data_IF_005307547977
#
_entry.id   IF_005307547977
#
_cell.length_a   1.000
_cell.length_b   1.000
_cell.length_c   1.000
_cell.angle_alpha   90.00
_cell.angle_beta   90.00
_cell.angle_gamma   90.00
#
_symmetry.space_group_name_H-M   'P 1'
#
loop_
_entity.id
_entity.type
_entity.pdbx_description
1 polymer ?
#
# COMPACT_ATOMS: atom_id res chain seq x y z
N UNK A 1 -8.38 20.65 -4.93
CA UNK A 1 -7.91 20.86 -3.43
C UNK A 1 -7.59 21.80 -2.57
N UNK A 2 -6.59 22.63 -3.54
CA UNK A 2 -6.03 23.80 -2.55
C UNK A 2 -7.28 25.35 -1.57
N UNK A 3 -7.96 25.20 -2.45
CA UNK A 3 -9.00 26.05 -1.78
C UNK A 3 -9.69 25.07 -0.39
N UNK A 4 -10.19 23.96 -0.81
CA UNK A 4 -10.61 23.36 0.28
C UNK A 4 -9.75 23.04 1.47
N UNK A 5 -8.66 22.75 1.32
CA UNK A 5 -7.58 22.99 2.62
C UNK A 5 -7.62 24.12 3.01
N UNK A 6 -7.21 25.25 2.02
CA UNK A 6 -6.99 26.73 2.85
C UNK A 6 -8.29 26.71 3.98
N UNK A 7 -9.35 26.56 3.00
CA UNK A 7 -10.46 26.78 4.09
C UNK A 7 -10.20 26.40 5.67
N UNK A 8 -10.13 24.95 5.41
CA UNK A 8 -9.98 24.22 6.49
C UNK A 8 -8.92 24.65 7.40
N UNK A 9 -7.58 25.19 7.02
CA UNK A 9 -6.89 25.89 7.71
C UNK A 9 -7.41 27.36 8.83
N UNK A 10 -7.53 28.01 7.65
CA UNK A 10 -8.34 29.53 8.20
C UNK A 10 -9.40 28.99 8.87
N UNK A 11 -10.38 27.68 9.08
CA UNK A 11 -11.74 27.39 9.88
C UNK A 11 -10.83 27.64 11.27
N UNK A 12 -9.72 26.29 11.27
CA UNK A 12 -8.96 25.87 12.30
C UNK A 12 -8.17 27.53 13.33
N UNK A 13 -7.67 28.11 12.35
CA UNK A 13 -6.88 29.42 13.08
C UNK A 13 -8.11 29.99 13.94
N UNK A 14 -9.61 30.77 12.94
CA UNK A 14 -10.18 31.60 13.54
C UNK A 14 -10.66 30.71 14.68
N UNK A 15 -11.15 29.41 14.86
CA UNK A 15 -11.48 28.60 15.86
C UNK A 15 -11.24 28.77 17.44
N UNK A 16 -9.23 29.02 16.79
CA UNK A 16 -8.05 29.11 17.91
C UNK A 16 -7.48 27.36 17.81
N UNK A 17 -8.19 26.38 17.15
CA UNK A 17 -7.95 25.03 17.69
C UNK A 17 -6.61 24.49 16.31
N UNK A 18 -6.20 23.29 17.15
CA UNK A 18 -5.41 22.74 15.63
C UNK A 18 -5.97 22.25 14.99
N UNK A 19 -5.09 21.71 13.20
CA UNK A 19 -6.03 21.74 12.20
C UNK A 19 -6.68 20.40 12.47
N UNK A 20 -6.11 19.35 13.14
CA UNK A 20 -6.33 17.61 13.37
C UNK A 20 -7.44 17.73 14.11
N UNK A 21 -7.92 18.76 15.22
CA UNK A 21 -9.24 18.92 15.89
C UNK A 21 -10.20 19.02 15.36
N UNK A 22 -9.81 19.61 13.98
CA UNK A 22 -11.09 20.60 13.40
C UNK A 22 -11.65 19.36 12.35
N UNK A 23 -10.22 19.13 12.01
CA UNK A 23 -10.60 17.71 11.04
C UNK A 23 -11.63 16.63 11.83
N UNK A 24 -11.10 16.58 13.08
CA UNK A 24 -11.53 15.64 13.75
C UNK A 24 -13.33 16.51 14.00
N UNK A 25 -13.37 17.48 14.44
CA UNK A 25 -14.93 17.90 15.03
C UNK A 25 -15.83 18.01 13.07
N UNK A 26 -15.17 17.68 12.33
CA UNK A 26 -15.93 17.20 10.98
C UNK A 26 -16.39 15.91 10.93
N UNK A 27 -15.18 15.00 10.84
CA UNK A 27 -15.50 13.62 10.57
C UNK A 27 -15.91 12.95 11.48
N UNK A 28 -15.75 13.19 13.09
CA UNK A 28 -16.59 13.00 14.29
C UNK A 28 -15.94 11.20 14.19
N UNK A 29 -14.69 10.64 14.56
CA UNK A 29 -14.05 9.66 14.11
C UNK A 29 -14.46 9.46 15.89
N UNK A 30 -14.12 8.37 16.03
CA UNK A 30 -15.02 7.19 17.13
C UNK A 30 -13.53 7.54 18.24
N UNK A 31 -12.22 7.05 17.40
CA UNK A 31 -11.09 7.50 18.02
C UNK A 31 -10.10 8.74 17.44
N UNK A 32 -9.08 9.17 18.29
CA UNK A 32 -8.08 10.17 17.52
C UNK A 32 -7.03 9.33 17.90
N UNK A 33 -6.35 8.35 17.11
CA UNK A 33 -4.97 7.78 16.77
C UNK A 33 -3.84 7.89 15.71
N UNK A 34 -2.77 7.79 15.97
CA UNK A 34 -1.94 7.52 14.84
C UNK A 34 -1.77 6.34 14.13
N UNK A 35 -2.21 6.31 12.48
CA UNK A 35 -1.88 5.22 12.43
C UNK A 35 -0.56 4.52 12.44
N UNK A 36 -1.13 3.06 12.20
CA UNK A 36 0.21 1.85 11.68
C UNK A 36 1.22 2.70 10.43
N UNK A 37 2.21 3.21 10.53
CA UNK A 37 2.98 3.43 9.58
C UNK A 37 3.40 2.07 8.55
N UNK A 38 3.23 2.11 7.23
CA UNK A 38 3.69 1.61 6.39
C UNK A 38 4.37 2.11 5.36
N UNK A 39 5.43 1.65 4.77
CA UNK A 39 6.35 2.60 4.30
C UNK A 39 6.90 1.81 3.22
N UNK A 40 6.78 2.05 2.04
CA UNK A 40 7.51 2.01 0.98
C UNK A 40 8.97 1.95 1.17
N UNK A 41 9.94 0.77 0.49
CA UNK A 41 11.15 0.77 1.18
C UNK A 41 12.29 -0.09 -0.12
N UNK A 42 11.35 -0.51 -1.30
CA UNK A 42 11.84 -1.05 -2.52
C UNK A 42 11.04 -0.97 -3.39
N UNK A 43 11.62 0.08 -4.54
CA UNK A 43 10.73 0.55 -5.58
C UNK A 43 10.88 -0.36 -7.14
N UNK A 44 9.83 -0.93 -7.67
CA UNK A 44 10.44 -1.54 -8.81
C UNK A 44 9.02 -0.94 -9.85
N UNK A 45 8.31 -1.53 -11.27
CA UNK A 45 7.69 -1.01 -12.02
C UNK A 45 8.19 0.51 -12.59
N UNK A 46 6.79 0.95 -12.35
CA UNK A 46 7.38 2.38 -12.99
C UNK A 46 7.96 3.46 -12.30
N UNK A 47 8.13 2.98 -11.11
CA UNK A 47 8.79 4.01 -9.82
C UNK A 47 10.36 3.65 -10.17
N UNK A 48 10.79 2.31 -10.80
CA UNK A 48 12.16 1.94 -11.06
C UNK A 48 12.07 1.07 -12.27
N UNK A 49 12.58 1.99 -13.40
CA UNK A 49 12.87 1.11 -14.80
C UNK A 49 13.30 -0.13 -14.37
N UNK A 50 12.91 -1.15 -15.14
CA UNK A 50 14.22 -2.00 -15.04
C UNK A 50 14.34 -3.42 -13.70
N UNK A 51 13.55 -3.10 -12.52
CA UNK A 51 13.31 -3.73 -11.44
C UNK A 51 12.47 -4.64 -11.21
N UNK A 52 11.52 -5.17 -10.24
CA UNK A 52 10.91 -5.87 -10.20
C UNK A 52 9.27 -5.26 -11.12
N UNK A 53 8.54 -6.37 -11.59
CA UNK A 53 7.08 -6.07 -12.06
C UNK A 53 6.55 -5.37 -10.80
N UNK A 54 6.37 -5.34 -9.47
CA UNK A 54 5.96 -4.83 -8.38
C UNK A 54 6.13 -3.90 -8.32
N UNK A 55 5.17 -2.78 -7.98
CA UNK A 55 5.71 -1.27 -8.04
C UNK A 55 6.29 -1.09 -6.35
N UNK A 56 5.81 -1.58 -5.49
CA UNK A 56 5.99 -1.13 -4.51
C UNK A 56 6.45 -2.28 -3.34
N UNK A 57 7.75 -2.38 -2.64
CA UNK A 57 7.73 -4.00 -1.72
C UNK A 57 7.74 -2.84 -0.11
N UNK A 58 6.63 -2.83 0.58
CA UNK A 58 7.07 -1.98 1.36
C UNK A 58 6.73 -2.82 2.90
N UNK A 59 7.19 -2.27 4.48
CA UNK A 59 7.10 -2.87 5.85
C UNK A 59 6.01 -2.44 6.51
N UNK A 60 5.85 -3.16 7.22
CA UNK A 60 4.55 -2.88 8.05
C UNK A 60 5.07 -3.04 9.68
N UNK A 61 5.71 -2.26 10.98
CA UNK A 61 6.19 -3.01 11.61
C UNK A 61 4.91 -2.86 12.99
N UNK A 62 4.30 -4.32 12.79
CA UNK A 62 3.34 -5.00 13.52
C UNK A 62 3.62 -4.65 14.79
N UNK A 63 4.87 -5.49 15.05
CA UNK A 63 4.81 -5.52 16.40
C UNK A 63 5.40 -4.31 17.44
N UNK A 64 5.19 -3.30 16.49
CA UNK A 64 5.48 -1.88 17.71
C UNK A 64 4.45 -1.55 18.24
N UNK A 65 4.75 -1.21 20.02
CA UNK A 65 3.97 -1.00 20.79
C UNK A 65 3.59 0.48 21.06
N UNK A 66 4.19 1.39 19.94
CA UNK A 66 3.85 3.03 19.51
C UNK A 66 4.57 3.15 18.47
N UNK A 67 3.88 4.23 18.32
CA UNK A 67 4.18 5.25 16.61
C UNK A 67 5.93 5.49 16.61
N UNK A 68 6.29 5.93 18.09
CA UNK A 68 7.45 5.99 17.81
C UNK A 68 8.66 4.36 17.34
N UNK A 69 7.92 3.65 17.99
CA UNK A 69 9.18 2.44 18.01
C UNK A 69 8.59 1.86 16.76
N UNK A 70 7.41 2.01 16.25
CA UNK A 70 7.32 1.44 14.42
C UNK A 70 8.12 2.59 13.64
N UNK A 71 8.24 3.84 14.08
CA UNK A 71 8.96 3.98 13.02
C UNK A 71 10.57 3.81 13.49
N UNK A 72 10.90 4.16 14.40
CA UNK A 72 12.23 3.49 14.84
C UNK A 72 12.72 2.49 13.85
N UNK A 73 12.05 1.15 14.15
CA UNK A 73 11.48 -0.15 13.51
C UNK A 73 12.01 -0.15 11.53
N UNK A 74 11.40 0.52 11.51
CA UNK A 74 11.71 1.33 10.14
C UNK A 74 12.74 1.93 9.33
N UNK A 75 12.96 3.07 10.61
CA UNK A 75 14.37 3.75 9.75
C UNK A 75 15.50 2.37 9.94
N UNK A 76 15.85 1.44 10.99
CA UNK A 76 16.55 0.24 11.02
C UNK A 76 16.95 -0.24 10.22
N UNK A 77 15.59 -0.93 10.07
CA UNK A 77 15.26 -2.12 8.51
C UNK A 77 15.78 -1.15 7.25
N UNK A 78 15.02 0.24 7.13
CA UNK A 78 15.66 0.55 5.75
C UNK A 78 17.56 0.78 5.94
N UNK A 79 18.03 1.13 6.92
CA UNK A 79 19.22 1.59 7.11
C UNK A 79 20.28 -0.22 6.87
N UNK A 80 19.66 -0.99 7.54
CA UNK A 80 20.16 -2.15 7.27
C UNK A 80 19.52 -3.07 5.54
N UNK A 81 18.61 -3.02 5.06
CA UNK A 81 18.33 -2.76 3.52
C UNK A 81 19.46 -2.21 2.60
N UNK A 82 19.63 -0.81 3.20
CA UNK A 82 20.51 -0.23 2.39
C UNK A 82 22.53 -1.05 2.27
N UNK A 83 22.62 -1.39 3.49
CA UNK A 83 23.66 -2.43 3.43
C UNK A 83 23.53 -3.58 2.92
N UNK A 84 22.44 -4.32 2.85
CA UNK A 84 22.46 -5.35 2.08
C UNK A 84 22.13 -5.47 0.67
N UNK A 85 22.17 -4.42 -0.03
CA UNK A 85 21.80 -4.29 -1.25
C UNK A 85 23.47 -4.14 -1.84
N UNK A 86 23.86 -2.61 -0.89
CA UNK A 86 25.34 -2.53 -1.70
C UNK A 86 26.19 -3.94 -0.87
N UNK A 87 26.03 -4.84 -0.36
CA UNK A 87 26.90 -6.05 0.16
C UNK A 87 26.45 -6.70 -1.20
N UNK A 88 25.56 -6.65 -2.05
CA UNK A 88 25.24 -7.74 -3.42
C UNK A 88 25.05 -6.91 -4.13
N UNK A 89 25.67 -5.71 -4.34
CA UNK A 89 26.24 -4.82 -5.54
C UNK A 89 25.07 -4.33 -6.35
N UNK A 90 24.00 -3.81 -5.39
CA UNK A 90 22.85 -3.35 -5.91
C UNK A 90 23.10 -1.96 -6.09
N UNK A 91 22.68 -1.21 -6.82
CA UNK A 91 21.90 0.17 -6.49
C UNK A 91 21.54 0.74 -5.19
N UNK A 92 21.48 1.63 -4.58
CA UNK A 92 20.91 2.31 -3.57
C UNK A 92 20.44 3.72 -3.71
N UNK A 93 20.33 4.11 -4.71
CA UNK A 93 19.39 5.33 -5.65
C UNK A 93 18.19 5.04 -4.81
N UNK A 94 17.47 6.57 -4.48
CA UNK A 94 15.84 6.32 -3.82
C UNK A 94 15.40 6.38 -5.49
N UNK A 95 13.84 6.10 -5.47
CA UNK A 95 12.62 6.49 -6.57
C UNK A 95 12.05 7.80 -6.00
N UNK A 96 11.16 8.26 -6.40
CA UNK A 96 10.27 9.67 -6.03
C UNK A 96 9.72 9.46 -4.61
N UNK A 97 9.06 8.48 -4.59
CA UNK A 97 8.40 7.94 -3.07
C UNK A 97 9.71 7.45 -1.99
N UNK A 98 10.96 7.50 -2.05
CA UNK A 98 11.88 7.09 -1.18
C UNK A 98 12.53 5.87 -1.12
N UNK A 99 12.07 4.85 -1.18
CA UNK A 99 12.26 3.33 -1.57
C UNK A 99 13.46 3.67 -2.33
N UNK A 100 14.57 2.50 -2.25
CA UNK A 100 15.46 2.40 -2.99
C UNK A 100 14.92 1.56 -4.39
N UNK A 101 15.96 2.08 -5.34
CA UNK A 101 15.57 1.51 -6.85
C UNK A 101 16.55 1.14 -7.79
N UNK A 102 16.81 -0.41 -7.27
CA UNK A 102 17.60 -1.13 -7.54
C UNK A 102 17.54 -2.55 -8.55
N UNK A 103 18.15 -2.29 -9.64
CA UNK A 103 17.96 -3.23 -10.83
C UNK A 103 18.11 -4.82 -10.14
N UNK A 104 16.62 -5.14 -9.73
CA UNK A 104 16.59 -6.83 -9.22
C UNK A 104 16.90 -7.84 -10.39
N UNK A 105 17.83 -8.56 -10.43
CA UNK A 105 17.94 -9.52 -11.48
C UNK A 105 16.99 -10.48 -11.33
N UNK A 106 16.52 -11.39 -10.16
CA UNK A 106 15.35 -12.34 -10.43
C UNK A 106 13.92 -12.34 -10.09
N UNK A 107 13.65 -11.27 -10.52
CA UNK A 107 12.20 -11.09 -10.07
C UNK A 107 11.59 -10.19 -8.83
N UNK A 108 10.91 -10.48 -8.53
CA UNK A 108 9.90 -10.24 -7.37
C UNK A 108 10.29 -11.04 -5.94
N UNK A 109 10.56 -12.52 -6.20
CA UNK A 109 10.80 -13.10 -5.01
C UNK A 109 12.12 -12.82 -4.67
N UNK A 110 13.21 -11.86 -5.21
CA UNK A 110 14.31 -11.79 -4.93
C UNK A 110 13.90 -10.37 -3.97
N UNK A 111 13.49 -9.32 -4.10
CA UNK A 111 12.83 -8.41 -3.62
C UNK A 111 12.50 -8.81 -2.33
N UNK A 112 11.42 -9.84 -2.13
CA UNK A 112 11.39 -10.22 -0.91
C UNK A 112 12.23 -10.76 0.30
N UNK A 113 13.24 -11.55 -0.08
CA UNK A 113 14.27 -11.97 0.18
C UNK A 113 15.13 -11.48 0.65
N UNK A 114 15.62 -9.93 -0.17
CA UNK A 114 16.33 -8.80 0.39
C UNK A 114 15.40 -8.19 1.81
N UNK A 115 14.26 -8.08 1.58
CA UNK A 115 13.70 -7.60 2.51
C UNK A 115 13.25 -8.36 3.93
N UNK A 116 13.56 -9.66 3.73
CA UNK A 116 13.18 -10.56 4.98
C UNK A 116 14.99 -10.40 5.39
N UNK A 117 15.86 -10.56 4.55
CA UNK A 117 17.13 -10.89 5.03
C UNK A 117 17.58 -9.32 6.04
N UNK A 118 16.92 -7.74 5.41
CA UNK A 118 17.14 -6.21 5.93
C UNK A 118 16.37 -6.37 7.27
N UNK A 119 15.16 -7.08 7.35
CA UNK A 119 14.28 -7.39 8.47
C UNK A 119 15.55 -7.72 9.80
N UNK A 120 15.79 -9.30 9.86
CA UNK A 120 16.38 -10.01 10.17
C UNK A 120 18.18 -9.47 10.61
N UNK A 121 18.68 -9.00 9.65
CA UNK A 121 19.82 -8.23 9.89
C UNK A 121 19.87 -6.98 10.85
N UNK A 122 18.54 -6.49 11.15
CA UNK A 122 18.28 -5.27 12.12
C UNK A 122 17.91 -5.63 13.53
N UNK A 123 17.54 -7.24 13.82
CA UNK A 123 17.10 -7.74 14.78
C UNK A 123 15.80 -8.10 14.87
N UNK A 124 14.97 -7.79 14.09
CA UNK A 124 13.45 -7.98 13.95
C UNK A 124 13.08 -9.54 13.42
N UNK A 125 11.90 -10.11 14.04
CA UNK A 125 11.12 -11.14 13.13
C UNK A 125 9.92 -11.07 12.35
N UNK A 126 10.48 -11.36 11.05
CA UNK A 126 9.79 -11.09 9.89
C UNK A 126 8.36 -12.15 10.02
N UNK A 127 7.39 -11.58 9.98
CA UNK A 127 5.91 -11.91 10.36
C UNK A 127 5.34 -11.67 12.07
N UNK A 128 6.34 -11.44 12.70
CA UNK A 128 6.09 -11.17 14.53
C UNK A 128 6.29 -9.79 14.64
N UNK A 129 7.41 -8.94 14.58
CA UNK A 129 7.48 -8.13 14.41
C UNK A 129 7.59 -7.16 13.41
N UNK A 130 7.28 -7.22 12.26
CA UNK A 130 7.36 -6.72 10.92
C UNK A 130 6.76 -7.48 9.61
N UNK A 131 5.89 -7.29 9.00
CA UNK A 131 5.21 -7.45 7.98
C UNK A 131 5.54 -7.09 6.88
N UNK A 132 5.12 -7.64 5.71
CA UNK A 132 5.32 -6.86 4.42
C UNK A 132 4.22 -6.47 3.60
N UNK A 133 4.00 -5.53 2.79
CA UNK A 133 2.61 -5.37 1.88
C UNK A 133 3.54 -5.03 0.77
N UNK A 134 2.46 -4.84 -0.34
CA UNK A 134 2.91 -4.79 -1.62
C UNK A 134 2.06 -3.95 -2.49
N UNK A 135 2.54 -3.00 -3.18
CA UNK A 135 1.38 -2.51 -4.36
C UNK A 135 2.00 -2.37 -5.77
N UNK A 136 1.21 -3.78 -6.47
CA UNK A 136 1.33 -4.04 -7.50
C UNK A 136 1.07 -3.31 -8.84
N UNK A 137 0.15 -2.31 -8.84
CA UNK A 137 -0.07 -1.19 -9.59
C UNK A 137 -0.35 -2.06 -11.16
N UNK A 138 -1.41 -3.38 -10.77
CA UNK A 138 -1.19 -4.35 -11.94
C UNK A 138 -2.35 -3.43 -12.96
N UNK A 139 -2.72 -2.44 -13.49
CA UNK A 139 -3.30 -1.92 -14.82
C UNK A 139 -1.99 -1.80 -15.04
N UNK A 140 -0.91 -1.42 -14.92
CA UNK A 140 0.12 -0.87 -15.99
C UNK A 140 0.72 -2.46 -16.35
N UNK A 141 0.57 -3.58 -15.74
CA UNK A 141 1.09 -4.42 -16.24
C UNK A 141 0.24 -5.72 -17.12
N UNK A 142 -1.06 -4.76 -17.11
CA UNK A 142 -2.59 -5.47 -17.50
C UNK A 142 -2.18 -4.97 -19.22
N UNK A 143 -2.31 -5.66 -20.58
CA UNK A 143 -2.30 -6.10 -21.43
C UNK A 143 -2.44 -7.46 -22.50
N UNK A 144 -3.23 -6.69 -23.77
CA UNK A 144 -4.03 -7.93 -24.52
C UNK A 144 -4.80 -8.60 -23.61
N UNK A 145 -5.36 -8.80 -22.62
CA UNK A 145 -6.43 -9.11 -21.57
C UNK A 145 -5.25 -9.98 -20.89
N UNK A 146 -4.01 -9.70 -20.73
CA UNK A 146 -2.95 -10.52 -19.76
C UNK A 146 -2.33 -9.65 -18.69
N UNK A 147 -1.95 -9.95 -18.13
CA UNK A 147 -1.10 -9.43 -16.62
C UNK A 147 0.46 -10.02 -16.74
N UNK A 148 1.18 -9.09 -17.80
CA UNK A 148 2.75 -9.33 -17.87
C UNK A 148 3.58 -9.13 -16.92
N UNK A 149 4.52 -10.00 -16.18
CA UNK A 149 4.98 -10.05 -15.64
C UNK A 149 7.11 -10.59 -16.45
N UNK A 150 7.41 -8.95 -16.68
CA UNK A 150 8.45 -9.38 -17.47
C UNK A 150 9.39 -9.37 -17.02
N UNK A 151 9.94 -8.96 -15.67
CA UNK A 151 10.81 -9.22 -14.64
C UNK A 151 11.21 -11.04 -14.58
N UNK A 152 9.66 -11.84 -14.40
CA UNK A 152 9.65 -13.38 -14.89
C UNK A 152 9.43 -13.99 -15.56
N UNK A 153 8.87 -12.88 -17.14
CA UNK A 153 8.56 -13.65 -18.60
C UNK A 153 7.40 -14.40 -18.16
N UNK A 154 6.88 -14.47 -17.44
CA UNK A 154 5.21 -14.66 -17.09
C UNK A 154 3.78 -14.00 -17.65
N UNK A 155 3.12 -14.48 -17.99
CA UNK A 155 1.45 -13.70 -18.22
C UNK A 155 1.02 -14.68 -17.61
N UNK A 156 -0.17 -13.81 -16.69
CA UNK A 156 -1.07 -14.38 -16.36
C UNK A 156 -2.71 -13.41 -16.59
N UNK A 157 -3.30 -14.62 -16.13
CA UNK A 157 -4.81 -13.82 -16.64
C UNK A 157 -5.10 -14.01 -14.63
N UNK A 158 -6.28 -13.67 -14.40
CA UNK A 158 -6.37 -13.15 -13.01
C UNK A 158 -6.98 -14.21 -11.90
N UNK A 159 -7.09 -15.14 -12.31
CA UNK A 159 -7.27 -16.50 -11.35
C UNK A 159 -5.99 -17.02 -11.67
N UNK A 160 -5.09 -17.07 -12.70
CA UNK A 160 -3.86 -17.51 -12.51
C UNK A 160 -2.58 -16.40 -11.46
N UNK A 161 -3.06 -15.76 -11.68
CA UNK A 161 -2.38 -14.26 -11.02
C UNK A 161 -2.79 -14.26 -9.07
N UNK A 162 -4.29 -14.54 -9.31
CA UNK A 162 -5.19 -14.86 -7.84
C UNK A 162 -3.82 -16.21 -7.37
N UNK A 163 -3.83 -17.38 -8.29
CA UNK A 163 -2.76 -18.46 -7.56
C UNK A 163 -1.38 -18.38 -6.84
N UNK A 164 -1.05 -17.21 -8.06
CA UNK A 164 0.50 -16.28 -7.71
C UNK A 164 0.27 -15.78 -6.21
N UNK A 165 -0.63 -15.13 -5.74
CA UNK A 165 -0.77 -14.26 -4.71
C UNK A 165 -1.04 -15.42 -3.60
N UNK A 166 -1.50 -16.30 -3.35
CA UNK A 166 -1.68 -17.38 -2.75
C UNK A 166 -0.26 -18.01 -2.57
N UNK A 167 0.16 -18.49 -3.26
CA UNK A 167 2.00 -19.08 -2.97
C UNK A 167 2.62 -17.83 -2.31
N UNK A 168 2.71 -16.04 -3.01
CA UNK A 168 3.59 -15.22 -2.61
C UNK A 168 3.09 -15.23 -0.97
N UNK A 169 1.65 -15.35 -0.47
CA UNK A 169 1.61 -14.78 0.92
C UNK A 169 1.60 -15.89 1.80
N UNK A 170 1.44 -17.17 1.40
CA UNK A 170 2.59 -18.59 2.19
C UNK A 170 3.45 -18.84 2.26
N UNK A 171 4.62 -17.97 1.52
CA UNK A 171 5.94 -17.68 1.50
C UNK A 171 6.52 -16.99 2.59
N UNK A 172 5.83 -15.49 1.84
CA UNK A 172 6.62 -14.53 2.45
C UNK A 172 5.57 -13.75 3.78
N UNK A 173 5.86 -12.95 4.42
CA UNK A 173 4.82 -12.51 5.39
C UNK A 173 3.72 -10.92 4.76
N UNK A 174 3.52 -11.53 3.60
CA UNK A 174 2.82 -10.45 3.10
C UNK A 174 1.30 -10.37 3.51
N UNK A 175 0.72 -9.20 4.25
CA UNK A 175 -0.61 -9.13 4.89
C UNK A 175 -1.20 -7.99 3.78
N UNK A 176 -0.88 -7.52 3.18
CA UNK A 176 -1.72 -6.27 2.05
C UNK A 176 -1.38 -6.29 0.97
N UNK A 177 -2.26 -6.28 0.01
CA UNK A 177 -1.82 -6.45 -1.84
C UNK A 177 -2.88 -5.15 -1.68
N UNK A 178 -2.04 -4.13 -2.57
CA UNK A 178 -2.79 -2.63 -3.30
C UNK A 178 -2.65 -3.36 -4.74
N UNK A 179 -3.59 -2.39 -5.54
CA UNK A 179 -4.22 -2.93 -7.03
C UNK A 179 -3.65 -4.30 -7.60
N UNK A 180 -3.96 -5.02 -6.88
CA UNK A 180 -3.51 -6.62 -7.32
C UNK A 180 -4.03 -6.96 -8.85
N UNK A 181 -5.11 -6.43 -8.84
CA UNK A 181 -5.89 -6.43 -10.39
C UNK A 181 -6.08 -5.03 -10.83
N UNK A 182 -5.97 -5.56 -12.40
CA UNK A 182 -6.47 -4.34 -13.38
C UNK A 182 -7.73 -3.28 -12.68
N UNK A 183 -7.33 -1.75 -12.42
CA UNK A 183 -8.95 -1.12 -12.16
C UNK A 183 -10.63 -1.36 -12.10
N UNK A 184 -10.75 -1.72 -13.72
CA UNK A 184 -12.08 -2.39 -14.51
C UNK A 184 -11.67 -4.11 -14.45
N UNK A 185 -11.29 -4.99 -13.76
CA UNK A 185 -11.17 -6.24 -13.65
C UNK A 185 -12.49 -6.64 -12.83
N UNK A 186 -13.46 -5.86 -12.28
CA UNK A 186 -14.55 -6.59 -11.24
C UNK A 186 -14.35 -7.58 -11.18
N UNK A 187 -14.62 -8.74 -11.94
CA UNK A 187 -14.93 -10.19 -11.62
C UNK A 187 -13.78 -10.75 -10.97
N UNK A 188 -12.62 -10.62 -11.46
CA UNK A 188 -11.43 -10.76 -11.21
C UNK A 188 -10.77 -10.26 -9.46
N UNK A 189 -11.15 -9.10 -9.31
CA UNK A 189 -11.44 -8.82 -8.07
C UNK A 189 -12.22 -9.38 -6.74
N UNK A 190 -13.42 -9.57 -6.88
CA UNK A 190 -14.43 -10.32 -6.15
C UNK A 190 -14.00 -11.81 -6.29
N UNK A 191 -13.10 -12.51 -7.24
CA UNK A 191 -12.52 -13.67 -7.18
C UNK A 191 -11.24 -13.64 -6.17
N UNK A 192 -10.48 -12.53 -6.23
CA UNK A 192 -9.05 -12.77 -5.85
C UNK A 192 -10.09 -11.94 -4.44
N UNK A 193 -10.53 -11.33 -4.01
CA UNK A 193 -11.48 -11.36 -2.59
C UNK A 193 -11.95 -12.60 -1.83
N UNK A 194 -12.67 -13.34 -2.51
CA UNK A 194 -13.05 -14.36 -2.19
C UNK A 194 -12.22 -15.80 -1.58
N UNK A 195 -10.85 -15.55 -2.71
CA UNK A 195 -9.20 -16.00 -2.44
C UNK A 195 -8.50 -15.78 -1.47
N UNK A 196 -8.66 -14.99 -0.84
CA UNK A 196 -7.42 -14.36 0.40
C UNK A 196 -7.92 -13.63 1.55
N UNK A 197 -9.13 -13.87 2.01
CA UNK A 197 -10.11 -13.67 2.99
C UNK A 197 -9.76 -12.96 4.03
N UNK A 198 -8.42 -13.35 4.79
CA UNK A 198 -7.22 -12.97 5.41
C UNK A 198 -6.26 -11.79 5.04
N UNK A 199 -6.27 -11.28 3.47
CA UNK A 199 -5.57 -10.48 3.63
C UNK A 199 -5.76 -9.38 3.24
N UNK A 200 -5.50 -8.16 3.63
CA UNK A 200 -6.05 -6.53 3.23
C UNK A 200 -5.60 -6.15 1.89
N UNK A 201 -6.97 -6.70 0.80
CA UNK A 201 -6.81 -5.91 -0.49
C UNK A 201 -7.24 -4.39 -0.60
N UNK A 202 -6.22 -3.51 -1.01
CA UNK A 202 -6.43 -2.29 -1.26
C UNK A 202 -6.73 -1.42 -2.55
N UNK A 203 -7.77 -1.41 -2.52
CA UNK A 203 -7.71 -0.39 -4.30
C UNK A 203 -7.73 1.04 -3.99
N UNK A 204 -6.59 1.61 -4.93
CA UNK A 204 -5.87 2.99 -4.97
C UNK A 204 -6.36 2.95 -6.44
N UNK A 205 -5.92 2.62 -7.55
CA UNK A 205 -6.67 2.98 -8.68
C UNK A 205 -8.05 2.54 -8.93
N UNK A 206 -7.78 1.32 -8.38
CA UNK A 206 -9.63 1.00 -8.39
C UNK A 206 -10.78 1.84 -8.42
N UNK A 207 -10.60 2.37 -7.06
CA UNK A 207 -11.26 2.98 -6.28
C UNK A 207 -11.38 4.61 -6.38
N UNK A 208 -9.84 5.30 -6.78
CA UNK A 208 -9.61 6.58 -6.71
C UNK A 208 -9.97 7.30 -5.71
N UNK A 209 -10.15 7.21 -4.13
CA UNK A 209 -10.79 7.93 -3.11
C UNK A 209 -12.07 8.34 -3.65
N UNK A 210 -12.97 7.62 -4.52
CA UNK A 210 -14.26 8.09 -5.03
C UNK A 210 -15.47 7.35 -4.36
N UNK A 211 -16.51 8.08 -3.68
CA UNK A 211 -17.33 7.18 -3.17
C UNK A 211 -18.32 6.68 -3.93
N UNK A 212 -18.54 6.57 -5.03
CA UNK A 212 -19.03 5.78 -5.94
C UNK A 212 -18.41 4.32 -6.52
N UNK A 213 -17.53 4.49 -6.42
CA UNK A 213 -16.42 3.64 -6.79
C UNK A 213 -16.82 2.58 -5.69
N UNK A 214 -15.94 2.93 -4.73
CA UNK A 214 -16.42 2.43 -3.20
C UNK A 214 -17.43 1.83 -3.00
N UNK A 215 -18.59 2.28 -3.21
CA UNK A 215 -19.75 1.69 -3.02
C UNK A 215 -20.26 0.25 -3.42
N UNK A 216 -19.86 0.61 -5.31
CA UNK A 216 -20.20 -0.56 -6.10
C UNK A 216 -18.94 -1.65 -5.59
N UNK A 217 -17.94 -1.01 -5.37
CA UNK A 217 -16.69 -2.38 -4.69
C UNK A 217 -16.93 -3.42 -3.55
N UNK A 218 -18.23 -2.32 -2.23
CA UNK A 218 -18.13 -3.05 -0.81
C UNK A 218 -19.70 -3.65 -1.49
N UNK A 219 -20.91 -3.28 -2.26
CA UNK A 219 -21.61 -4.00 -2.74
C UNK A 219 -21.57 -5.65 -3.96
N UNK A 220 -20.51 -5.23 -4.05
CA UNK A 220 -19.96 -6.50 -4.63
C UNK A 220 -18.77 -7.00 -4.22
N UNK A 221 -18.27 -7.17 -2.95
CA UNK A 221 -17.40 -7.78 -2.23
C UNK A 221 -16.04 -7.85 -2.66
N UNK A 222 -15.34 -6.93 -3.82
CA UNK A 222 -14.16 -6.30 -4.58
C UNK A 222 -13.28 -6.16 -4.26
N UNK A 223 -12.93 -5.43 -2.87
CA UNK A 223 -11.69 -5.96 -2.14
C UNK A 223 -12.21 -5.76 -0.11
N UNK A 224 -11.20 -5.08 0.73
CA UNK A 224 -11.34 -4.82 2.18
C UNK A 224 -11.10 -3.34 2.26
N UNK A 225 -10.19 -2.77 2.09
CA UNK A 225 -9.67 -1.54 1.82
C UNK A 225 -9.67 -1.09 0.98
N UNK A 226 -9.39 1.01 1.21
CA UNK A 226 -9.08 1.79 0.38
C UNK A 226 -7.91 2.90 0.91
N UNK A 227 -7.18 3.00 -0.63
CA UNK A 227 -6.33 3.66 -0.25
C UNK A 227 -6.78 5.63 -0.27
N UNK A 228 -6.64 6.13 0.26
CA UNK A 228 -7.19 7.69 0.43
C UNK A 228 -6.17 8.59 0.10
N UNK A 229 -6.23 9.27 -1.09
CA UNK A 229 -5.57 10.34 -1.73
C UNK A 229 -6.56 11.77 -1.64
N UNK A 230 -6.53 12.93 -1.32
CA UNK A 230 -7.07 14.02 -1.27
C UNK A 230 -7.14 14.62 -2.50
N UNK A 231 -5.92 14.40 -3.24
CA UNK A 231 -5.91 14.76 -4.44
C UNK A 231 -6.55 13.92 -5.84
N UNK A 232 -6.97 12.79 -5.88
CA UNK A 232 -7.36 12.67 -6.51
C UNK A 232 -9.35 12.50 -6.63
N UNK A 233 -9.80 12.83 -5.22
CA UNK A 233 -11.13 13.05 -5.31
C UNK A 233 -11.31 14.27 -5.07
N UNK A 234 -10.39 15.53 -4.65
CA UNK A 234 -10.27 16.80 -4.97
C UNK A 234 -10.72 17.81 -3.80
N UNK A 235 -11.15 17.41 -2.74
CA UNK A 235 -11.70 17.64 -1.78
C UNK A 235 -11.56 17.40 -0.03
N UNK A 236 -11.85 18.22 1.18
CA UNK A 236 -11.24 17.43 2.06
C UNK A 236 -12.55 16.62 2.44
N UNK A 237 -13.81 17.42 2.23
CA UNK A 237 -15.16 16.82 2.50
C UNK A 237 -15.62 15.84 2.02
N UNK A 238 -15.02 15.39 0.75
CA UNK A 238 -15.57 14.07 -0.14
C UNK A 238 -14.63 12.90 0.35
N UNK A 239 -13.08 13.50 0.42
CA UNK A 239 -12.15 12.68 1.02
C UNK A 239 -12.83 12.16 2.30
N UNK A 240 -13.52 12.76 3.06
CA UNK A 240 -14.06 12.87 4.84
C UNK A 240 -15.38 11.17 4.38
N UNK A 241 -16.01 11.56 3.57
CA UNK A 241 -16.96 10.95 2.89
C UNK A 241 -16.41 9.10 2.74
N UNK A 242 -15.60 9.31 1.60
CA UNK A 242 -14.88 8.14 1.42
C UNK A 242 -14.83 7.60 2.48
N UNK A 243 -13.54 7.84 3.88
CA UNK A 243 -13.31 7.38 5.11
C UNK A 243 -14.26 6.70 5.33
N UNK A 244 -15.56 7.75 5.56
CA UNK A 244 -16.57 7.29 6.45
C UNK A 244 -17.39 6.36 5.68
N UNK A 245 -17.70 6.22 4.76
CA UNK A 245 -18.27 4.87 4.33
C UNK A 245 -17.47 3.94 3.76
N UNK A 246 -16.20 3.71 3.95
CA UNK A 246 -14.96 2.85 4.03
C UNK A 246 -15.70 2.02 5.86
N UNK A 247 -14.89 2.70 6.35
CA UNK A 247 -15.45 2.55 7.74
C UNK A 247 -16.88 1.82 8.54
N UNK A 248 -17.91 2.46 7.71
CA UNK A 248 -19.27 2.29 8.27
C UNK A 248 -19.68 0.61 7.61
N UNK A 249 -19.14 0.32 6.66
CA UNK A 249 -18.97 -1.13 6.53
C UNK A 249 -17.73 -2.03 6.42
N UNK A 250 -16.76 -1.32 7.46
CA UNK A 250 -16.39 -2.75 8.08
C UNK A 250 -14.57 -2.59 7.37
N UNK A 251 -14.34 -1.40 5.95
CA UNK A 251 -13.48 -1.26 5.46
C UNK A 251 -12.14 -1.14 6.30
N UNK A 252 -10.96 -1.13 6.00
CA UNK A 252 -9.85 -0.56 6.15
C UNK A 252 -9.54 0.47 5.50
N UNK A 253 -8.50 1.84 5.80
CA UNK A 253 -8.51 3.07 5.16
C UNK A 253 -6.80 3.12 5.51
N UNK A 254 -5.82 3.54 4.42
CA UNK A 254 -4.66 3.75 4.19
C UNK A 254 -4.69 4.94 3.98
N UNK A 255 -4.15 5.87 4.85
CA UNK A 255 -3.94 7.40 3.49
C UNK A 255 -2.60 7.48 3.19
N UNK A 256 -2.99 7.82 2.30
CA UNK A 256 -1.54 8.02 1.39
C UNK A 256 -1.12 9.55 1.57
N UNK A 257 0.41 9.54 0.38
CA UNK A 257 0.81 11.01 0.37
C UNK A 257 0.13 11.81 -0.09
#
# INVERSE_FOLDING_TARGET
>A
LAVSLAVAHAAAISRGVLLYNHIADIAQPQEKCLPMPMLNVLNGGKHADGSTDIQESMIIPIGATSFAQAIQMSAEIFTELKYTLKGKKYATTVGDEGGFAPHIKRGNAEAFGLLLEAIQNAGYAPGQDVSLAVDVAASELFKDNRYIFESEHKKYDSDTLTEWYKKMITTYPIISIEDGLAEDDWEGWQHLHASLPSTQLVGDDLLVTNTERLQYAIENNAANAILIKPNQIGTLTETIRAIQLAKHNGWNTIVSH
#
